data_IF_425900249632
#
_entry.id   IF_425900249632
#
_cell.length_a   1.000
_cell.length_b   1.000
_cell.length_c   1.000
_cell.angle_alpha   90.00
_cell.angle_beta   90.00
_cell.angle_gamma   90.00
#
_symmetry.space_group_name_H-M   'P 1'
#
loop_
_entity.id
_entity.type
_entity.pdbx_description
1 polymer ?
#
# COMPACT_ATOMS: atom_id res chain seq x y z
N UNK A 1 -11.51 10.28 -26.54
CA UNK A 1 -12.84 9.33 -26.27
C UNK A 1 -12.74 8.12 -25.55
N UNK A 2 -12.15 8.36 -24.38
CA UNK A 2 -11.83 7.30 -23.65
C UNK A 2 -12.22 7.42 -21.73
N UNK A 3 -12.59 8.41 -21.41
CA UNK A 3 -13.46 8.81 -20.36
C UNK A 3 -14.60 8.01 -20.01
N UNK A 4 -15.65 7.62 -21.11
CA UNK A 4 -16.74 7.33 -20.77
C UNK A 4 -16.60 5.70 -20.96
N UNK A 5 -15.99 5.32 -21.06
CA UNK A 5 -16.06 3.99 -21.14
C UNK A 5 -15.77 3.52 -19.89
N UNK A 6 -14.65 3.94 -19.46
CA UNK A 6 -14.13 3.27 -18.01
C UNK A 6 -15.39 3.71 -16.93
N UNK A 7 -16.38 4.58 -16.76
CA UNK A 7 -17.49 5.30 -16.25
C UNK A 7 -18.64 3.92 -16.63
N UNK A 8 -19.00 3.85 -17.69
CA UNK A 8 -20.10 3.08 -18.10
C UNK A 8 -19.98 1.10 -17.47
N UNK A 9 -18.27 0.82 -17.54
CA UNK A 9 -17.90 -0.50 -17.07
C UNK A 9 -17.96 -0.46 -15.85
N UNK A 10 -17.52 0.59 -14.89
CA UNK A 10 -17.90 1.00 -13.47
C UNK A 10 -19.38 0.62 -13.08
N UNK A 11 -20.12 1.60 -13.96
CA UNK A 11 -21.62 1.67 -13.41
C UNK A 11 -22.20 0.20 -13.62
N UNK A 12 -21.92 -0.54 -14.68
CA UNK A 12 -22.51 -1.80 -15.42
C UNK A 12 -22.02 -3.03 -14.10
N UNK A 13 -20.86 -3.08 -13.24
CA UNK A 13 -20.23 -4.18 -12.28
C UNK A 13 -21.10 -3.46 -10.84
N UNK A 14 -21.51 -2.57 -10.92
CA UNK A 14 -22.31 -1.72 -9.86
C UNK A 14 -23.94 -2.11 -9.33
N UNK A 15 -24.51 -2.23 -10.59
CA UNK A 15 -25.22 -2.88 -10.92
C UNK A 15 -26.14 -3.93 -11.09
N UNK A 16 -24.90 -5.06 -11.59
CA UNK A 16 -24.74 -6.61 -11.86
C UNK A 16 -24.78 -7.17 -10.32
N UNK A 17 -23.91 -6.28 -9.47
CA UNK A 17 -23.84 -6.38 -7.60
C UNK A 17 -24.56 -6.55 -7.04
N UNK A 18 -25.84 -5.96 -7.33
CA UNK A 18 -26.98 -5.01 -6.93
C UNK A 18 -28.22 -5.98 -7.06
N UNK A 19 -28.23 -6.69 -8.07
CA UNK A 19 -29.42 -7.33 -8.51
C UNK A 19 -29.06 -9.04 -8.26
N UNK A 20 -27.86 -9.36 -7.56
CA UNK A 20 -27.86 -10.75 -7.95
C UNK A 20 -28.06 -11.36 -6.74
N UNK A 21 -28.76 -10.25 -5.36
CA UNK A 21 -28.76 -11.02 -4.12
C UNK A 21 -30.09 -11.11 -3.35
N UNK A 22 -30.41 -12.61 -2.31
CA UNK A 22 -31.75 -12.37 -2.38
C UNK A 22 -32.11 -11.91 -0.68
N UNK A 23 -33.37 -11.50 -0.83
CA UNK A 23 -33.51 -10.62 -0.10
C UNK A 23 -33.64 -10.27 1.63
N UNK A 24 -32.81 -11.36 1.92
CA UNK A 24 -32.26 -11.82 3.37
C UNK A 24 -30.95 -11.26 4.04
N UNK A 25 -30.04 -10.77 3.07
CA UNK A 25 -28.91 -10.44 3.37
C UNK A 25 -28.34 -8.23 3.60
N UNK A 26 -29.50 -8.06 4.05
CA UNK A 26 -29.34 -6.48 3.96
C UNK A 26 -28.17 -6.08 4.86
N UNK A 27 -28.31 -6.42 5.88
CA UNK A 27 -26.87 -5.50 6.92
C UNK A 27 -25.71 -6.16 6.24
N UNK A 28 -25.72 -7.11 6.23
CA UNK A 28 -23.99 -7.76 5.98
C UNK A 28 -23.58 -7.37 4.91
N UNK A 29 -23.73 -7.49 3.62
CA UNK A 29 -23.67 -7.20 2.21
C UNK A 29 -23.46 -5.70 2.48
N UNK A 30 -24.52 -4.58 3.00
CA UNK A 30 -24.06 -2.99 3.28
C UNK A 30 -23.30 -2.62 3.82
N UNK A 31 -22.47 -3.46 4.51
CA UNK A 31 -21.65 -3.45 5.52
C UNK A 31 -19.78 -3.37 4.47
N UNK A 32 -20.33 -4.68 3.76
CA UNK A 32 -18.92 -5.11 3.29
C UNK A 32 -18.65 -4.04 1.86
N UNK A 33 -19.91 -3.34 1.32
CA UNK A 33 -20.09 -2.82 0.17
C UNK A 33 -19.24 -1.36 0.38
N UNK A 34 -19.84 -0.85 1.84
CA UNK A 34 -19.66 0.28 2.21
C UNK A 34 -17.98 0.69 2.86
N UNK A 35 -17.43 -0.48 2.88
CA UNK A 35 -15.79 -0.65 3.37
C UNK A 35 -14.95 -0.58 2.14
N UNK A 36 -15.26 -1.34 0.91
CA UNK A 36 -15.04 -1.06 0.03
C UNK A 36 -14.64 0.18 -0.72
N UNK A 37 -16.07 0.61 -0.88
CA UNK A 37 -16.52 2.08 -1.48
C UNK A 37 -15.21 3.01 -0.93
N UNK A 38 -15.27 2.60 0.73
CA UNK A 38 -14.55 3.84 1.82
C UNK A 38 -12.99 3.61 0.98
N UNK A 39 -12.31 2.59 1.21
CA UNK A 39 -11.27 2.00 0.67
C UNK A 39 -11.07 2.52 -0.82
N UNK A 40 -11.87 2.74 -1.53
CA UNK A 40 -11.67 3.11 -3.03
C UNK A 40 -11.08 4.83 -3.14
N UNK A 41 -12.20 5.10 -2.42
CA UNK A 41 -12.39 6.31 -2.39
C UNK A 41 -11.13 6.99 -1.50
N UNK A 42 -10.41 6.18 -0.54
CA UNK A 42 -9.05 6.82 -0.41
C UNK A 42 -7.95 6.41 -0.55
N UNK A 43 -7.81 5.54 -1.80
CA UNK A 43 -6.59 4.41 -2.37
C UNK A 43 -5.82 5.60 -2.89
N UNK A 44 -6.85 6.69 -4.09
CA UNK A 44 -5.70 7.83 -4.14
C UNK A 44 -4.84 8.63 -3.73
N UNK A 45 -5.62 9.08 -2.98
CA UNK A 45 -4.98 10.03 -1.70
C UNK A 45 -3.66 9.44 -1.07
N UNK A 46 -3.84 8.34 -0.45
CA UNK A 46 -3.12 7.79 -0.01
C UNK A 46 -1.77 7.01 -0.89
N UNK A 47 -1.95 6.60 -2.18
CA UNK A 47 -1.23 6.66 -3.22
C UNK A 47 -0.05 7.33 -3.58
N UNK A 48 -0.73 9.18 -3.88
CA UNK A 48 -0.15 10.11 -3.88
C UNK A 48 0.07 10.54 -2.36
N UNK A 49 0.49 10.69 -1.93
CA UNK A 49 0.64 11.31 -0.52
C UNK A 49 2.57 9.95 0.05
N UNK A 50 1.84 8.51 -0.85
CA UNK A 50 3.14 7.61 -0.40
C UNK A 50 4.35 8.29 -1.34
N UNK A 51 4.13 8.66 -2.68
CA UNK A 51 4.97 9.23 -3.67
C UNK A 51 5.15 10.43 -3.80
N UNK A 52 4.90 11.46 -2.97
CA UNK A 52 5.12 12.64 -2.46
C UNK A 52 5.93 13.29 -1.51
N UNK A 53 6.09 12.01 -0.29
CA UNK A 53 6.34 12.11 1.16
C UNK A 53 7.97 11.63 1.27
N UNK A 54 8.82 12.15 0.63
CA UNK A 54 10.37 11.92 0.64
C UNK A 54 10.87 12.75 1.31
N UNK A 55 11.64 12.04 2.32
CA UNK A 55 11.84 12.52 3.11
C UNK A 55 11.53 12.87 4.47
N UNK A 56 9.95 13.15 4.61
CA UNK A 56 9.09 14.14 5.55
C UNK A 56 8.74 13.12 6.44
N UNK A 57 8.70 13.35 7.62
CA UNK A 57 7.99 13.05 8.83
C UNK A 57 6.65 12.50 8.42
N UNK A 58 6.52 11.14 8.31
CA UNK A 58 4.76 10.82 8.07
C UNK A 58 4.13 10.47 9.00
N UNK A 59 4.42 10.10 9.94
CA UNK A 59 4.15 9.68 11.30
C UNK A 59 2.53 10.07 11.73
N UNK A 60 2.91 11.22 11.39
CA UNK A 60 0.75 12.27 11.86
C UNK A 60 -0.28 11.29 11.36
N UNK A 61 0.28 11.40 9.63
CA UNK A 61 0.14 10.64 8.25
C UNK A 61 -0.67 9.46 8.86
N UNK A 62 0.26 8.28 8.91
CA UNK A 62 0.42 7.19 9.30
C UNK A 62 -0.36 6.40 10.77
N UNK A 63 -0.96 7.52 11.67
CA UNK A 63 -1.53 7.65 12.54
C UNK A 63 -2.99 7.32 12.26
N UNK A 64 -3.87 7.89 11.10
CA UNK A 64 -5.06 8.07 10.73
C UNK A 64 -5.49 6.92 9.81
N UNK A 65 -4.32 6.66 9.28
CA UNK A 65 -4.39 5.07 8.24
C UNK A 65 -4.79 3.78 9.16
N UNK A 66 -5.63 3.28 8.06
CA UNK A 66 -6.42 1.33 8.37
C UNK A 66 -4.61 0.83 7.99
N UNK A 67 -5.25 -0.58 8.92
CA UNK A 67 -3.85 -1.22 8.59
C UNK A 67 -3.68 -1.55 6.94
N UNK A 68 -4.17 -1.65 6.19
CA UNK A 68 -3.99 -1.98 5.22
C UNK A 68 -3.92 -0.68 4.03
N UNK A 69 -4.57 0.65 4.62
CA UNK A 69 -3.85 1.69 4.14
C UNK A 69 -2.19 1.75 4.39
N UNK A 70 -1.98 1.37 5.53
CA UNK A 70 -0.30 1.13 5.66
C UNK A 70 0.58 0.74 5.10
N UNK A 71 -0.18 -0.50 4.98
CA UNK A 71 0.82 -1.47 3.58
C UNK A 71 0.81 -1.09 2.76
N UNK A 72 -0.35 -0.07 1.87
CA UNK A 72 -0.38 0.37 0.58
C UNK A 72 1.03 1.50 0.90
N UNK A 73 0.52 1.92 1.74
CA UNK A 73 1.70 3.46 1.77
C UNK A 73 3.36 3.23 2.14
N UNK A 74 3.10 2.31 2.49
CA UNK A 74 4.87 1.14 3.14
C UNK A 74 5.21 1.12 1.68
N UNK A 75 4.24 0.24 0.71
CA UNK A 75 4.64 -0.44 -0.60
C UNK A 75 4.97 0.93 -1.75
N UNK A 76 4.37 2.08 -1.51
CA UNK A 76 4.53 3.21 -2.10
C UNK A 76 5.77 3.75 -1.52
N UNK A 77 5.88 4.68 -0.67
CA UNK A 77 7.39 4.31 -0.30
C UNK A 77 8.60 3.75 -0.32
N UNK A 78 8.34 2.46 -0.54
CA UNK A 78 9.58 1.55 -1.07
C UNK A 78 9.85 1.72 -2.38
N UNK A 79 9.02 1.90 -3.52
CA UNK A 79 9.27 2.40 -4.41
C UNK A 79 9.87 3.48 -5.00
N UNK A 80 9.39 4.62 -3.75
CA UNK A 80 9.83 5.73 -4.29
C UNK A 80 11.32 5.78 -3.57
N UNK A 81 12.22 5.21 -2.51
CA UNK A 81 13.36 5.19 -1.96
C UNK A 81 14.07 4.28 -2.83
N UNK A 82 13.55 2.95 -3.57
CA UNK A 82 13.93 2.58 -4.27
C UNK A 82 14.17 3.47 -5.88
N UNK A 83 13.43 4.06 -6.06
CA UNK A 83 13.63 4.85 -7.63
C UNK A 83 14.99 6.05 -7.10
N UNK A 84 14.67 6.64 -5.76
CA UNK A 84 15.68 7.77 -5.55
C UNK A 84 17.12 7.33 -5.30
N UNK A 85 17.31 5.96 -4.70
CA UNK A 85 18.10 5.36 -4.60
C UNK A 85 19.23 5.23 -5.92
N UNK A 86 18.41 4.56 -7.20
CA UNK A 86 18.95 4.39 -8.42
C UNK A 86 19.08 5.50 -9.06
N UNK A 87 18.42 6.63 -8.82
CA UNK A 87 18.40 7.65 -9.48
C UNK A 87 19.40 8.80 -9.32
N UNK A 88 20.20 8.31 -8.01
CA UNK A 88 21.39 9.04 -6.80
C UNK A 88 22.65 8.16 -7.12
N UNK A 89 22.42 6.84 -8.16
CA UNK A 89 23.81 6.04 -8.07
C UNK A 89 23.95 5.25 -6.95
N UNK A 90 23.23 5.38 -5.85
CA UNK A 90 23.53 4.41 -4.51
C UNK A 90 23.13 2.84 -4.89
N UNK A 91 22.14 2.93 -5.81
CA UNK A 91 21.63 0.97 -6.02
C UNK A 91 22.74 0.53 -6.68
N UNK A 92 24.04 0.85 -7.17
CA UNK A 92 24.92 0.56 -7.97
C UNK A 92 25.83 -0.10 -6.26
N UNK A 93 25.77 0.49 -5.41
CA UNK A 93 26.96 0.11 -4.72
C UNK A 93 26.43 -1.62 -3.94
N UNK A 94 27.30 -2.22 -3.78
CA UNK A 94 26.87 -3.78 -3.43
C UNK A 94 26.93 -3.82 -1.96
N UNK A 95 26.08 -4.25 -0.91
CA UNK A 95 25.95 -4.02 0.28
C UNK A 95 26.03 -5.43 0.85
N UNK A 96 26.42 -5.98 1.96
CA UNK A 96 26.36 -7.20 2.36
C UNK A 96 24.75 -7.72 2.52
N UNK A 97 24.04 -8.46 2.58
CA UNK A 97 22.75 -9.21 2.86
C UNK A 97 22.95 -9.22 4.07
N UNK A 98 21.56 -9.42 5.06
CA UNK A 98 20.98 -9.41 5.95
C UNK A 98 21.55 -10.76 6.52
N UNK A 99 21.57 -11.90 5.88
CA UNK A 99 22.48 -13.28 6.25
C UNK A 99 23.92 -13.02 6.68
N UNK A 100 24.60 -12.04 5.76
CA UNK A 100 25.64 -11.96 6.29
C UNK A 100 26.71 -11.18 7.51
N UNK A 101 25.42 -9.99 7.46
CA UNK A 101 25.47 -9.45 8.48
C UNK A 101 24.89 -10.10 9.87
N UNK A 102 24.20 -10.52 10.45
CA UNK A 102 23.29 -11.19 11.11
C UNK A 102 24.31 -12.83 11.40
N UNK A 103 25.26 -13.33 10.57
CA UNK A 103 25.99 -14.46 10.27
C UNK A 103 27.00 -13.66 11.35
N UNK A 104 27.77 -12.37 11.14
CA UNK A 104 29.02 -11.94 12.07
C UNK A 104 28.68 -11.35 13.23
N UNK A 105 27.51 -10.96 13.70
CA UNK A 105 27.06 -10.44 14.74
C UNK A 105 26.95 -11.85 15.59
N UNK A 106 26.16 -12.82 15.12
CA UNK A 106 26.38 -14.40 16.02
C UNK A 106 27.47 -14.69 16.50
N UNK A 107 28.65 -14.90 15.57
CA UNK A 107 29.68 -15.31 15.35
C UNK A 107 30.46 -13.95 16.90
N UNK A 108 30.21 -12.65 16.93
CA UNK A 108 31.40 -12.05 17.73
C UNK A 108 30.62 -12.05 19.31
N UNK A 109 29.59 -12.32 18.98
CA UNK A 109 28.87 -13.04 20.44
C UNK A 109 29.14 -14.08 21.09
N UNK A 110 29.11 -15.10 20.23
CA UNK A 110 30.19 -16.20 20.62
C UNK A 110 31.48 -16.45 21.07
N UNK A 111 32.28 -14.92 20.51
CA UNK A 111 33.57 -15.15 20.88
C UNK A 111 33.96 -14.36 22.38
N UNK A 112 32.63 -13.95 22.99
CA UNK A 112 32.83 -12.68 23.91
C UNK A 112 32.16 -13.61 25.30
N UNK A 113 31.83 -15.11 25.07
CA UNK A 113 31.50 -15.70 25.81
C UNK A 113 32.29 -16.74 26.69
#
# INVERSE_FOLDING_TARGET
>A
GSETGLRVEFLAVTEQIHLSLPENKHKTFSSGALMFMTFIGRFRRVMDSSQNAYNEDTSTLLERLDCLEKALFQSGQSGLNGFQSWEKGRASQLTASSLVINYRKRKMADVQA
#
